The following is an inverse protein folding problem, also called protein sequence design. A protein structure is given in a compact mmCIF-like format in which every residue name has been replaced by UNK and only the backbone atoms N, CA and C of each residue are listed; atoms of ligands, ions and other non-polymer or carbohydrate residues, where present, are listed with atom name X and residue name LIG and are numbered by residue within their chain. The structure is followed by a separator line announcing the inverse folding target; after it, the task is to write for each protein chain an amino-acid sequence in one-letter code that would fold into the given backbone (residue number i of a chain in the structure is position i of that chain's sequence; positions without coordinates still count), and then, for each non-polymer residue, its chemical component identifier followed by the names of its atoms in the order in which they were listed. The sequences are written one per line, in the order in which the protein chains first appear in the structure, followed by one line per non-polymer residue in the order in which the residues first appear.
data_IF_800124351482
#
_entry.id   IF_800124351482
#
_cell.length_a   1.000
_cell.length_b   1.000
_cell.length_c   1.000
_cell.angle_alpha   90.00
_cell.angle_beta   90.00
_cell.angle_gamma   90.00
#
_symmetry.space_group_name_H-M   'P 1'
#
loop_
_entity.id
_entity.type
_entity.pdbx_description
1 polymer ?
#
# COMPACT_ATOMS: atom_id res chain seq x y z
N UNK A 1 15.94 11.45 -16.51
CA UNK A 1 15.38 11.01 -17.85
C UNK A 1 15.31 10.08 -18.40
N UNK A 2 14.28 9.41 -19.38
CA UNK A 2 14.71 7.99 -19.96
C UNK A 2 15.70 8.51 -21.44
N UNK A 3 16.18 7.39 -21.80
CA UNK A 3 17.52 7.65 -22.64
C UNK A 3 17.96 5.98 -23.66
N UNK A 4 18.37 6.33 -24.64
CA UNK A 4 18.43 4.78 -25.44
C UNK A 4 19.59 4.04 -24.73
N UNK A 5 19.27 2.73 -24.50
CA UNK A 5 20.81 1.89 -24.20
C UNK A 5 21.87 2.16 -24.66
N UNK A 6 21.76 2.28 -26.31
CA UNK A 6 22.62 3.11 -26.76
C UNK A 6 23.43 4.01 -26.67
N UNK A 7 23.05 5.48 -26.54
CA UNK A 7 23.07 6.93 -26.53
C UNK A 7 23.53 6.82 -24.49
N UNK A 8 23.18 5.91 -23.89
CA UNK A 8 23.80 5.83 -22.54
C UNK A 8 25.04 5.45 -22.65
N UNK A 9 25.30 4.68 -23.53
CA UNK A 9 26.95 3.89 -22.82
C UNK A 9 27.28 5.02 -23.59
N UNK A 10 27.27 5.66 -24.89
CA UNK A 10 28.07 6.84 -25.34
C UNK A 10 28.74 7.55 -24.20
N UNK A 11 27.12 8.27 -23.56
CA UNK A 11 27.32 9.26 -22.50
C UNK A 11 28.34 9.27 -21.53
N UNK A 12 28.29 7.84 -21.65
CA UNK A 12 28.43 7.15 -20.18
C UNK A 12 29.99 6.36 -20.25
N UNK A 13 30.74 6.60 -21.51
CA UNK A 13 31.91 5.83 -21.49
C UNK A 13 32.15 4.45 -21.53
N UNK A 14 30.58 3.79 -21.57
CA UNK A 14 30.78 2.20 -21.53
C UNK A 14 30.52 1.34 -22.53
N UNK A 15 31.49 0.26 -22.34
CA UNK A 15 31.32 -0.56 -23.85
C UNK A 15 29.57 -1.25 -23.79
N UNK A 16 28.67 -1.10 -24.85
CA UNK A 16 27.43 -1.28 -24.76
C UNK A 16 27.03 -2.78 -24.43
N UNK A 17 28.04 -4.03 -24.88
CA UNK A 17 27.87 -5.27 -24.68
C UNK A 17 28.18 -6.00 -23.40
N UNK A 18 28.78 -4.85 -22.47
CA UNK A 18 28.77 -5.01 -21.08
C UNK A 18 27.73 -4.25 -20.47
N UNK A 19 27.25 -3.62 -20.72
CA UNK A 19 26.05 -2.86 -20.54
C UNK A 19 24.41 -3.86 -20.63
N UNK A 20 24.76 -4.55 -21.96
CA UNK A 20 23.73 -5.43 -22.41
C UNK A 20 23.81 -6.75 -21.72
N UNK A 21 24.66 -7.11 -21.36
CA UNK A 21 25.04 -8.16 -20.07
C UNK A 21 24.78 -8.38 -19.31
N UNK A 22 25.12 -7.09 -18.16
CA UNK A 22 24.70 -6.60 -16.79
C UNK A 22 22.95 -6.41 -16.73
N UNK A 23 22.31 -5.95 -17.85
CA UNK A 23 20.78 -5.75 -18.10
C UNK A 23 19.93 -6.98 -18.23
N UNK A 24 20.71 -7.83 -19.38
CA UNK A 24 20.35 -9.38 -19.42
C UNK A 24 20.25 -10.17 -18.42
N UNK A 25 21.31 -10.20 -17.54
CA UNK A 25 21.71 -10.74 -16.68
C UNK A 25 20.43 -10.46 -15.18
N UNK A 26 19.85 -9.26 -15.35
CA UNK A 26 19.48 -8.53 -14.02
C UNK A 26 18.28 -9.23 -14.64
N UNK A 27 17.50 -9.12 -16.13
CA UNK A 27 16.17 -9.73 -16.35
C UNK A 27 15.97 -10.94 -16.32
N UNK A 28 16.95 -11.79 -16.03
CA UNK A 28 16.91 -12.88 -16.13
C UNK A 28 16.72 -13.51 -14.52
N UNK A 29 17.19 -12.57 -13.74
CA UNK A 29 16.32 -12.18 -11.81
C UNK A 29 15.75 -11.56 -12.12
N UNK A 30 14.36 -11.26 -12.82
CA UNK A 30 13.31 -10.16 -12.57
C UNK A 30 13.86 -9.06 -12.48
N UNK A 31 14.55 -8.73 -12.22
CA UNK A 31 14.90 -6.79 -11.50
C UNK A 31 14.58 -6.27 -12.71
N UNK A 32 14.46 -4.57 -12.02
CA UNK A 32 14.40 -3.22 -12.88
C UNK A 32 15.61 -2.60 -12.79
N UNK A 33 16.67 -3.22 -12.10
CA UNK A 33 17.64 -2.25 -11.65
C UNK A 33 18.66 -3.66 -12.19
N UNK A 34 19.94 -2.46 -12.99
CA UNK A 34 21.53 -3.42 -12.55
C UNK A 34 22.59 -2.45 -12.16
N UNK A 35 23.35 -2.93 -11.75
CA UNK A 35 24.84 -2.50 -10.91
C UNK A 35 25.79 -3.02 -11.79
N UNK A 36 26.62 -1.87 -12.52
CA UNK A 36 27.27 -1.81 -13.77
C UNK A 36 28.45 -0.54 -13.08
N UNK A 37 30.00 -1.17 -12.79
CA UNK A 37 31.14 -0.15 -12.30
C UNK A 37 30.71 0.65 -11.31
N UNK A 38 30.07 0.43 -10.14
CA UNK A 38 29.84 0.74 -8.79
C UNK A 38 28.29 1.59 -8.84
N UNK A 39 27.80 1.73 -10.25
CA UNK A 39 26.50 2.91 -10.75
C UNK A 39 25.07 1.60 -10.49
N UNK A 40 24.20 1.90 -9.72
CA UNK A 40 22.63 1.75 -10.02
C UNK A 40 22.23 1.78 -10.96
N UNK A 41 21.81 1.22 -12.12
CA UNK A 41 20.96 1.77 -13.50
C UNK A 41 19.87 1.33 -13.48
N UNK A 42 18.59 2.39 -13.74
CA UNK A 42 17.25 1.72 -13.69
C UNK A 42 17.46 1.58 -15.64
N UNK A 43 16.59 0.01 -15.81
CA UNK A 43 16.27 -0.10 -17.13
C UNK A 43 14.96 -0.19 -17.57
N UNK A 44 14.62 0.21 -18.39
CA UNK A 44 13.01 -0.41 -18.56
C UNK A 44 12.66 -1.12 -20.18
N UNK A 45 11.92 -1.88 -20.67
CA UNK A 45 11.49 -2.55 -21.72
C UNK A 45 10.24 -1.92 -22.26
N UNK A 46 10.60 -0.98 -23.09
CA UNK A 46 9.68 -0.40 -23.76
C UNK A 46 8.73 -0.68 -25.20
N UNK A 47 7.69 -1.29 -25.39
CA UNK A 47 7.51 -1.40 -27.00
C UNK A 47 8.09 -0.59 -28.35
N UNK A 48 8.52 -1.11 -29.38
CA UNK A 48 9.49 -0.21 -29.90
C UNK A 48 8.36 0.49 -31.11
N UNK A 49 7.80 1.22 -31.59
CA UNK A 49 7.71 2.03 -32.72
C UNK A 49 7.54 1.23 -34.03
N UNK A 50 6.17 0.38 -34.34
CA UNK A 50 6.19 -0.43 -35.16
C UNK A 50 6.70 -1.82 -35.69
N UNK A 51 7.14 -2.54 -36.50
CA UNK A 51 7.88 -4.04 -36.83
C UNK A 51 9.42 -4.35 -36.21
N UNK A 52 9.72 -3.22 -34.89
CA UNK A 52 10.93 -3.06 -34.41
C UNK A 52 10.75 -3.61 -33.39
N UNK A 53 10.55 -4.78 -32.36
CA UNK A 53 10.56 -5.46 -31.16
C UNK A 53 10.46 -4.43 -30.25
N UNK A 54 11.26 -4.84 -28.82
CA UNK A 54 11.21 -4.69 -27.70
C UNK A 54 12.79 -3.30 -27.85
N UNK A 55 12.43 -2.13 -27.31
CA UNK A 55 13.33 -1.35 -27.44
C UNK A 55 13.92 -1.10 -25.65
N UNK A 56 15.19 -1.01 -25.46
CA UNK A 56 15.59 -0.73 -24.30
C UNK A 56 15.81 0.21 -23.97
N UNK A 57 15.40 1.29 -22.79
CA UNK A 57 15.55 2.49 -22.27
C UNK A 57 15.96 2.48 -21.02
N UNK A 58 16.73 3.61 -20.42
CA UNK A 58 17.75 3.48 -19.07
C UNK A 58 17.55 4.99 -18.78
N UNK A 59 17.48 4.93 -17.48
CA UNK A 59 17.97 6.28 -16.61
C UNK A 59 19.27 7.17 -17.11
N UNK A 60 18.92 8.23 -17.44
CA UNK A 60 20.27 8.89 -17.68
C UNK A 60 20.93 9.54 -16.56
N UNK A 61 20.62 9.60 -15.23
CA UNK A 61 21.53 9.58 -13.87
C UNK A 61 21.50 8.46 -12.59
N UNK A 62 22.24 7.69 -13.05
CA UNK A 62 22.61 6.78 -11.67
C UNK A 62 21.97 6.98 -10.92
N UNK A 63 21.50 6.19 -9.90
CA UNK A 63 20.40 5.65 -8.66
C UNK A 63 21.19 5.75 -7.57
N UNK A 64 20.79 6.64 -6.39
CA UNK A 64 21.25 6.13 -5.03
C UNK A 64 20.95 5.28 -4.47
N UNK A 65 21.64 4.55 -3.45
CA UNK A 65 20.80 3.36 -3.10
C UNK A 65 18.88 3.51 -2.18
N UNK A 66 19.21 4.98 -1.88
CA UNK A 66 17.68 5.16 -1.14
C UNK A 66 16.83 5.30 -2.23
N UNK A 67 17.43 5.64 -3.83
CA UNK A 67 16.35 5.44 -4.81
C UNK A 67 15.94 4.11 -5.65
N UNK A 68 17.02 3.58 -5.37
CA UNK A 68 17.04 1.84 -5.88
C UNK A 68 15.71 1.35 -4.93
N UNK A 69 15.71 1.43 -3.77
CA UNK A 69 15.02 0.31 -2.61
C UNK A 69 13.50 0.78 -3.27
N UNK A 70 13.05 2.65 -3.39
CA UNK A 70 12.11 2.87 -3.44
C UNK A 70 11.54 2.35 -5.04
N UNK A 71 12.31 2.26 -6.02
CA UNK A 71 12.10 1.84 -7.35
C UNK A 71 11.77 0.20 -7.06
N UNK A 72 12.19 -0.72 -6.17
CA UNK A 72 11.96 -1.72 -6.14
C UNK A 72 10.85 -2.32 -5.36
N UNK A 73 10.47 -0.90 -4.46
CA UNK A 73 8.89 -1.15 -4.26
C UNK A 73 8.14 -0.40 -4.58
N UNK A 74 8.49 -0.58 -5.93
CA UNK A 74 7.45 -0.20 -7.58
C UNK A 74 7.00 1.37 -7.26
N UNK A 75 7.62 2.38 -6.39
CA UNK A 75 7.42 3.78 -6.93
C UNK A 75 8.35 4.24 -8.15
N UNK A 76 7.63 5.03 -9.12
CA UNK A 76 8.24 5.89 -10.22
C UNK A 76 9.29 6.52 -9.80
N UNK A 77 9.96 6.36 -11.16
CA UNK A 77 11.61 7.39 -10.65
C UNK A 77 11.27 8.70 -11.06
N UNK A 78 10.08 9.26 -12.48
CA UNK A 78 9.91 10.31 -12.93
C UNK A 78 9.83 10.89 -11.85
N UNK A 79 8.39 10.77 -10.74
CA UNK A 79 8.04 11.64 -9.51
C UNK A 79 8.72 12.02 -8.27
N UNK A 80 10.08 11.20 -8.50
CA UNK A 80 11.12 11.48 -7.76
C UNK A 80 12.31 12.44 -7.96
N UNK A 81 12.38 12.35 -9.39
CA UNK A 81 13.46 13.23 -9.70
C UNK A 81 12.88 14.91 -9.97
N UNK A 82 11.82 14.99 -9.37
CA UNK A 82 11.32 16.69 -9.65
C UNK A 82 11.21 17.41 -8.47
N UNK A 83 11.63 16.95 -7.88
CA UNK A 83 12.01 17.22 -6.33
C UNK A 83 12.79 17.22 -5.87
N UNK A 84 14.66 17.66 -6.57
CA UNK A 84 15.71 17.89 -6.28
C UNK A 84 16.06 19.02 -6.75
N UNK A 85 15.73 20.57 -6.21
CA UNK A 85 16.46 21.46 -5.59
C UNK A 85 16.49 21.50 -4.05
N UNK A 86 16.58 20.50 -3.15
CA UNK A 86 17.04 21.24 -2.00
C UNK A 86 18.13 19.81 -1.16
N UNK A 87 19.34 20.52 -0.32
CA UNK A 87 20.02 20.24 -0.12
C UNK A 87 19.89 19.32 1.43
N UNK A 88 20.58 18.27 1.86
CA UNK A 88 20.70 16.93 2.73
C UNK A 88 20.27 17.26 4.09
N UNK A 89 19.26 18.26 4.25
CA UNK A 89 19.27 19.26 5.66
C UNK A 89 18.27 19.33 6.39
N UNK A 90 17.21 18.61 5.57
CA UNK A 90 15.30 18.56 5.54
C UNK A 90 14.74 17.41 5.50
N UNK A 91 15.36 16.15 5.92
CA UNK A 91 14.90 15.16 5.77
C UNK A 91 13.84 14.91 6.83
N UNK A 92 13.81 15.40 7.91
CA UNK A 92 13.08 15.78 9.38
C UNK A 92 11.81 16.63 9.16
N UNK A 93 12.09 17.52 8.43
CA UNK A 93 10.76 18.71 7.83
C UNK A 93 9.70 18.09 7.06
N UNK A 94 10.17 17.45 6.11
CA UNK A 94 9.45 17.13 5.05
C UNK A 94 8.44 15.62 5.61
N UNK A 95 8.44 14.88 6.25
CA UNK A 95 7.92 13.89 7.02
C UNK A 95 6.71 14.37 7.44
N UNK A 96 7.11 15.61 8.33
CA UNK A 96 6.02 16.06 9.22
C UNK A 96 4.91 17.13 8.06
N UNK A 97 5.43 17.60 6.91
CA UNK A 97 4.79 18.36 6.00
C UNK A 97 3.70 17.08 5.05
N UNK A 98 4.13 16.41 4.73
CA UNK A 98 3.09 15.76 4.31
C UNK A 98 2.00 14.90 4.98
N UNK A 99 2.36 14.82 6.42
CA UNK A 99 1.04 14.51 7.43
C UNK A 99 0.14 16.12 7.63
N UNK A 100 0.29 16.85 7.21
CA UNK A 100 -0.27 18.13 7.44
C UNK A 100 -1.69 18.88 6.17
N UNK A 101 -0.79 18.20 4.87
CA UNK A 101 -1.76 18.55 3.92
C UNK A 101 -2.84 17.83 3.33
N UNK A 102 -3.49 16.88 4.22
CA UNK A 102 -4.97 16.52 3.75
C UNK A 102 -5.58 17.76 4.40
N UNK A 103 -6.43 17.88 3.28
CA UNK A 103 -7.43 19.02 3.19
C UNK A 103 -8.59 19.18 4.64
N UNK A 104 -8.59 18.15 5.59
CA UNK A 104 -9.34 17.70 6.51
C UNK A 104 -9.42 18.60 7.66
N UNK A 105 -7.98 19.44 8.11
CA UNK A 105 -7.39 20.34 9.36
C UNK A 105 -7.33 21.88 8.94
N UNK A 106 -8.62 22.30 8.22
CA UNK A 106 -9.12 23.80 8.49
C UNK A 106 -10.01 23.87 9.10
N UNK A 107 -10.67 23.31 9.33
CA UNK A 107 -12.20 23.14 10.30
C UNK A 107 -12.12 22.95 11.70
N UNK A 108 -10.96 22.83 12.32
CA UNK A 108 -10.35 23.03 13.70
C UNK A 108 -9.92 24.19 14.16
N UNK A 109 -10.63 25.41 14.41
CA UNK A 109 -10.80 26.40 14.74
C UNK A 109 -11.92 27.11 16.41
N UNK A 110 -12.74 25.36 16.43
CA UNK A 110 -13.08 25.19 17.17
C UNK A 110 -12.33 24.04 18.46
N UNK A 111 -11.30 24.70 19.24
CA UNK A 111 -11.31 24.01 20.78
C UNK A 111 -9.77 24.43 20.61
N UNK A 112 -10.09 26.23 21.13
CA UNK A 112 -9.08 26.87 21.59
C UNK A 112 -9.16 25.97 23.11
N UNK A 113 -8.60 24.63 23.94
CA UNK A 113 -8.20 25.33 25.31
C UNK A 113 -6.42 24.98 25.26
N UNK A 114 -5.87 26.35 26.16
CA UNK A 114 -4.66 26.30 26.62
C UNK A 114 -4.15 24.95 27.49
N UNK A 115 -2.92 24.89 26.61
CA UNK A 115 -1.82 24.23 27.69
C UNK A 115 -0.34 24.10 27.08
N UNK A 116 -0.01 25.69 28.15
CA UNK A 116 1.21 25.98 27.82
C UNK A 116 1.63 25.45 28.84
N UNK A 117 2.95 24.23 28.77
CA UNK A 117 4.12 23.62 29.43
C UNK A 117 5.37 22.87 28.78
N UNK A 118 6.36 23.14 28.59
CA UNK A 118 7.24 22.39 28.18
C UNK A 118 7.88 21.47 28.92
N UNK A 119 8.04 20.19 29.61
CA UNK A 119 8.95 19.34 29.90
C UNK A 119 8.90 17.98 29.43
N UNK A 120 9.83 17.15 29.11
CA UNK A 120 10.48 16.18 28.98
C UNK A 120 9.63 14.67 28.79
N UNK A 121 10.18 14.29 27.33
CA UNK A 121 10.22 12.91 27.03
C UNK A 121 10.05 12.20 28.07
N UNK A 122 8.98 11.40 28.41
CA UNK A 122 9.33 9.87 29.49
C UNK A 122 8.56 8.59 28.87
N UNK A 123 9.09 7.85 27.89
CA UNK A 123 8.60 6.76 27.67
C UNK A 123 7.45 5.60 27.91
N UNK A 124 7.14 6.57 28.84
CA UNK A 124 5.34 5.63 29.54
C UNK A 124 4.22 6.39 29.56
N UNK A 125 3.56 6.05 28.42
CA UNK A 125 2.25 6.40 27.73
C UNK A 125 1.92 6.08 26.29
N UNK A 126 1.85 5.35 25.88
CA UNK A 126 1.12 5.24 24.53
C UNK A 126 0.00 4.04 24.93
N UNK A 127 -0.49 4.32 25.85
CA UNK A 127 -2.08 3.91 25.76
C UNK A 127 -2.79 4.64 24.99
N UNK A 128 -2.80 4.41 23.91
CA UNK A 128 -4.01 4.41 23.05
C UNK A 128 -5.10 3.94 23.33
N UNK A 129 -5.92 5.20 23.53
CA UNK A 129 -7.15 5.51 24.27
C UNK A 129 -7.57 4.51 22.87
N UNK A 130 -8.44 3.39 23.04
CA UNK A 130 -8.62 2.34 22.11
C UNK A 130 -10.08 3.25 21.38
N UNK A 131 -10.51 3.84 22.17
CA UNK A 131 -11.96 4.68 21.71
C UNK A 131 -11.58 5.73 20.43
N UNK A 132 -10.46 6.44 20.73
CA UNK A 132 -10.21 7.60 19.30
C UNK A 132 -10.07 6.67 18.30
N UNK A 133 -9.37 5.52 17.65
CA UNK A 133 -9.16 5.23 16.41
C UNK A 133 -10.36 4.99 16.16
N UNK A 134 -10.02 5.24 14.51
CA UNK A 134 -10.91 5.32 13.26
C UNK A 134 -11.47 4.34 13.00
N UNK A 135 -12.68 4.63 12.28
CA UNK A 135 -13.44 2.72 11.77
C UNK A 135 -12.83 1.77 11.63
N UNK A 136 -11.85 2.61 10.18
CA UNK A 136 -11.16 1.63 9.51
C UNK A 136 -9.77 0.98 10.29
N UNK A 137 -9.40 1.95 11.21
CA UNK A 137 -8.33 1.37 11.87
C UNK A 137 -8.79 0.16 13.01
N UNK A 138 -9.85 -0.20 12.98
CA UNK A 138 -10.30 -1.09 14.09
C UNK A 138 -10.90 -2.07 13.08
N UNK A 139 -11.02 -1.53 12.00
CA UNK A 139 -11.93 -3.28 11.41
C UNK A 139 -10.40 -3.67 10.80
N UNK A 140 -10.68 -5.74 10.40
CA UNK A 140 -9.98 -6.40 10.45
C UNK A 140 -9.01 -5.90 8.98
N UNK A 141 -8.36 -6.78 9.24
CA UNK A 141 -7.15 -6.60 7.95
C UNK A 141 -8.32 -6.81 6.10
N UNK A 142 -8.86 -7.87 6.35
CA UNK A 142 -9.62 -7.94 5.02
C UNK A 142 -11.06 -6.94 4.82
N UNK A 143 -11.78 -6.91 5.83
CA UNK A 143 -12.48 -4.64 6.08
C UNK A 143 -11.82 -3.71 5.67
N UNK A 144 -10.41 -3.72 6.02
CA UNK A 144 -9.53 -2.42 5.54
C UNK A 144 -9.14 -2.53 4.22
N UNK A 145 -8.87 -3.85 3.38
CA UNK A 145 -8.36 -4.07 1.99
C UNK A 145 -9.53 -3.80 1.19
N UNK A 146 -10.77 -4.51 1.83
CA UNK A 146 -12.21 -3.88 0.54
C UNK A 146 -12.26 -2.41 0.69
N UNK A 147 -12.04 -1.35 1.61
CA UNK A 147 -12.53 -0.02 1.62
C UNK A 147 -11.42 0.70 0.69
N UNK A 148 -10.11 0.34 0.51
CA UNK A 148 -9.08 0.32 0.22
C UNK A 148 -9.27 0.34 -1.59
N UNK A 149 -9.59 -0.86 -1.67
CA UNK A 149 -10.53 -1.18 -2.73
C UNK A 149 -11.12 -0.39 -3.51
N UNK A 150 -12.30 -0.08 -2.59
CA UNK A 150 -13.24 0.65 -2.85
C UNK A 150 -13.00 2.43 -3.29
N UNK A 151 -11.97 2.83 -2.22
CA UNK A 151 -11.52 4.08 -2.50
C UNK A 151 -10.54 4.37 -3.53
N UNK A 152 -9.83 3.45 -4.04
CA UNK A 152 -9.01 3.28 -5.43
C UNK A 152 -10.02 3.74 -6.42
N UNK A 153 -11.44 3.20 -6.85
CA UNK A 153 -12.32 2.97 -7.51
C UNK A 153 -12.54 4.53 -7.71
N UNK A 154 -13.36 4.71 -6.33
CA UNK A 154 -13.89 6.35 -6.61
C UNK A 154 -12.90 7.44 -6.76
N UNK A 155 -11.48 7.63 -6.20
CA UNK A 155 -10.51 8.47 -7.01
C UNK A 155 -10.54 8.07 -8.25
N UNK A 156 -10.25 7.10 -9.35
CA UNK A 156 -9.76 6.69 -10.39
C UNK A 156 -11.31 7.58 -11.29
N UNK A 157 -12.70 7.45 -10.45
CA UNK A 157 -14.38 7.66 -11.07
C UNK A 157 -14.04 9.07 -10.77
N UNK A 158 -13.73 9.60 -9.82
CA UNK A 158 -13.87 11.47 -9.67
C UNK A 158 -12.88 12.18 -11.15
N UNK A 159 -11.57 11.04 -11.02
CA UNK A 159 -10.74 11.85 -11.98
C UNK A 159 -10.98 11.84 -13.78
N UNK A 160 -12.30 10.62 -13.73
CA UNK A 160 -12.62 10.40 -15.08
C UNK A 160 -13.89 11.01 -15.58
N UNK A 161 -14.58 11.09 -14.45
CA UNK A 161 -16.08 12.44 -14.03
C UNK A 161 -16.04 13.04 -14.73
N UNK A 162 -16.59 13.35 -16.05
CA UNK A 162 -17.05 14.34 -16.94
C UNK A 162 -16.07 14.04 -18.65
N UNK A 163 -15.32 12.85 -18.64
CA UNK A 163 -14.30 12.40 -19.60
C UNK A 163 -15.11 11.66 -20.17
N UNK A 164 -15.49 10.15 -19.61
CA UNK A 164 -16.13 9.33 -20.34
C UNK A 164 -17.67 8.94 -19.39
N UNK A 165 -18.55 7.98 -20.40
CA UNK A 165 -19.70 7.56 -19.48
C UNK A 165 -19.78 6.83 -18.63
N UNK A 166 -20.58 6.88 -17.36
CA UNK A 166 -20.77 5.93 -16.61
C UNK A 166 -20.31 4.61 -16.62
N UNK A 167 -21.36 3.91 -17.71
CA UNK A 167 -21.34 3.04 -18.26
C UNK A 167 -19.95 2.28 -18.76
N UNK A 168 -18.90 2.97 -19.75
CA UNK A 168 -17.63 2.52 -19.81
C UNK A 168 -17.04 2.75 -19.02
N UNK A 169 -17.28 3.25 -18.04
CA UNK A 169 -16.45 2.95 -16.87
C UNK A 169 -16.19 1.79 -15.74
N UNK A 170 -17.69 1.71 -15.86
CA UNK A 170 -18.01 0.43 -14.61
C UNK A 170 -17.35 -0.77 -15.81
N UNK A 171 -17.98 -0.95 -17.44
CA UNK A 171 -17.63 -1.68 -18.13
C UNK A 171 -15.53 -2.08 -17.85
N UNK A 172 -14.80 -1.02 -18.13
CA UNK A 172 -13.68 -0.72 -18.26
C UNK A 172 -12.93 -1.09 -16.55
N UNK A 173 -13.49 -0.72 -15.90
CA UNK A 173 -13.34 -1.59 -14.17
C UNK A 173 -13.65 -2.96 -14.33
N UNK A 174 -14.68 -3.49 -14.31
CA UNK A 174 -14.59 -4.88 -14.38
C UNK A 174 -14.06 -5.91 -15.57
N UNK A 175 -13.96 -5.42 -16.69
CA UNK A 175 -13.44 -6.02 -17.41
C UNK A 175 -11.60 -6.01 -16.93
N UNK A 176 -11.23 -5.28 -16.05
CA UNK A 176 -9.80 -5.42 -15.85
C UNK A 176 -9.69 -6.44 -14.44
N UNK A 177 -10.33 -6.37 -14.52
CA UNK A 177 -10.63 -8.07 -13.14
C UNK A 177 -9.70 -7.99 -12.10
N UNK A 178 -9.22 -6.48 -11.49
CA UNK A 178 -8.07 -6.30 -10.73
C UNK A 178 -9.04 -6.58 -8.92
N UNK A 179 -10.28 -5.94 -9.44
CA UNK A 179 -10.98 -5.97 -7.85
C UNK A 179 -11.95 -7.12 -7.63
N UNK A 180 -12.09 -7.82 -5.92
CA UNK A 180 -12.94 -8.92 -5.76
C UNK A 180 -14.11 -8.59 -6.30
N UNK A 181 -14.75 -7.44 -5.97
CA UNK A 181 -16.22 -7.28 -6.55
C UNK A 181 -16.58 -6.97 -7.83
N UNK A 182 -17.74 -7.42 -8.23
CA UNK A 182 -18.13 -6.60 -9.74
C UNK A 182 -18.79 -5.32 -9.34
N UNK A 183 -17.91 -4.27 -9.79
CA UNK A 183 -18.79 -3.15 -9.67
C UNK A 183 -19.99 -2.58 -10.76
N UNK A 184 -21.22 -1.65 -9.67
CA UNK A 184 -22.37 -1.29 -10.51
C UNK A 184 -22.67 -0.20 -10.09
N UNK A 185 -23.17 -0.04 -11.24
CA UNK A 185 -23.56 1.66 -10.90
C UNK A 185 -24.25 2.28 -9.57
N UNK A 186 -24.93 1.45 -9.06
CA UNK A 186 -25.52 2.29 -7.82
C UNK A 186 -24.08 2.07 -6.71
N UNK A 187 -23.82 0.91 -6.70
CA UNK A 187 -22.25 1.07 -5.68
C UNK A 187 -21.44 2.32 -5.97
N UNK A 188 -20.91 2.52 -7.06
CA UNK A 188 -19.93 3.04 -7.74
C UNK A 188 -20.66 5.08 -6.58
N UNK A 189 -21.75 5.28 -7.28
CA UNK A 189 -22.55 6.32 -6.55
C UNK A 189 -22.67 6.46 -5.28
N UNK A 190 -22.92 4.81 -4.60
CA UNK A 190 -23.22 5.03 -2.90
C UNK A 190 -21.80 4.96 -2.26
N UNK A 191 -20.90 4.47 -2.79
CA UNK A 191 -19.76 4.53 -2.43
C UNK A 191 -18.98 5.58 -2.80
N UNK A 192 -19.32 6.76 -3.71
CA UNK A 192 -18.51 8.15 -3.94
C UNK A 192 -19.75 9.27 -2.62
N UNK A 193 -20.76 8.98 -2.52
CA UNK A 193 -21.38 9.69 -1.78
C UNK A 193 -20.90 9.45 0.02
N UNK A 194 -20.58 8.23 0.13
CA UNK A 194 -20.35 8.01 1.39
C UNK A 194 -18.73 8.78 1.50
N UNK A 195 -17.85 8.22 1.07
CA UNK A 195 -16.47 8.54 0.36
C UNK A 195 -16.16 10.22 1.21
N UNK A 196 -16.95 10.89 -0.21
CA UNK A 196 -16.90 11.97 0.01
C UNK A 196 -17.33 13.16 1.33
N UNK A 197 -18.73 11.85 2.26
CA UNK A 197 -19.02 12.34 3.54
C UNK A 197 -17.60 12.22 4.50
N UNK A 198 -17.70 10.97 4.70
CA UNK A 198 -16.58 10.46 6.02
C UNK A 198 -14.93 9.85 5.57
N UNK A 199 -14.85 10.20 4.20
CA UNK A 199 -13.96 9.33 3.93
C UNK A 199 -13.70 7.82 3.80
N UNK A 200 -13.00 7.33 4.05
CA UNK A 200 -12.16 6.05 4.30
C UNK A 200 -13.14 4.69 5.40
N UNK A 201 -13.48 5.55 6.62
CA UNK A 201 -14.02 4.77 7.50
C UNK A 201 -15.79 5.07 6.89
N UNK A 202 -16.72 5.65 6.14
CA UNK A 202 -17.73 5.45 5.43
C UNK A 202 -17.52 4.06 4.85
N UNK A 203 -16.22 3.69 3.96
CA UNK A 203 -16.70 2.62 2.94
C UNK A 203 -16.08 1.71 3.81
N UNK A 204 -16.15 1.46 5.42
CA UNK A 204 -15.69 0.13 6.07
C UNK A 204 -17.25 -0.49 6.01
N UNK A 205 -17.00 -2.17 5.97
CA UNK A 205 -18.60 -2.71 5.72
C UNK A 205 -18.58 -2.66 7.21
N UNK A 206 -19.89 -2.43 7.57
CA UNK A 206 -20.59 -2.01 9.06
C UNK A 206 -20.96 -3.45 9.65
N UNK A 207 -21.66 -3.95 8.81
CA UNK A 207 -22.33 -5.36 8.83
C UNK A 207 -21.29 -6.01 9.60
N UNK A 208 -21.82 -6.72 10.81
CA UNK A 208 -21.25 -8.07 11.76
C UNK A 208 -21.64 -9.15 11.33
N UNK A 209 -20.51 -10.11 11.16
CA UNK A 209 -21.26 -11.52 10.66
C UNK A 209 -22.00 -12.23 12.26
N UNK A 210 -23.44 -12.32 12.06
CA UNK A 210 -24.01 -12.72 13.30
C UNK A 210 -24.28 -13.82 13.27
N UNK A 211 -23.31 -14.72 12.96
CA UNK A 211 -22.90 -15.89 12.87
C UNK A 211 -22.19 -16.21 13.72
N UNK A 212 -22.28 -16.69 15.24
CA UNK A 212 -21.54 -17.46 16.21
C UNK A 212 -20.96 -18.22 15.59
N UNK A 213 -19.40 -18.41 15.70
CA UNK A 213 -18.32 -19.00 15.40
C UNK A 213 -18.87 -20.20 16.22
N UNK A 214 -18.54 -21.88 15.56
CA UNK A 214 -19.05 -22.86 16.44
C UNK A 214 -18.03 -22.94 18.25
N UNK A 215 -16.99 -22.53 18.12
CA UNK A 215 -16.04 -22.75 19.61
C UNK A 215 -17.15 -21.95 20.05
N UNK A 216 -17.92 -20.95 19.87
CA UNK A 216 -18.53 -19.90 20.50
C UNK A 216 -19.92 -20.73 21.12
N UNK A 217 -21.01 -21.18 19.76
CA UNK A 217 -21.63 -21.85 19.80
C UNK A 217 -21.77 -23.14 21.05
N UNK A 218 -20.64 -23.91 21.12
CA UNK A 218 -20.54 -24.73 21.83
C UNK A 218 -19.94 -24.31 23.39
N UNK A 219 -19.65 -23.37 23.56
CA UNK A 219 -19.23 -22.28 25.03
C UNK A 219 -17.91 -22.85 25.37
N UNK A 220 -16.99 -23.49 24.67
CA UNK A 220 -15.25 -24.04 24.90
C UNK A 220 -14.42 -22.85 24.20
N UNK A 221 -14.92 -21.43 24.34
CA UNK A 221 -14.11 -20.02 23.43
C UNK A 221 -13.06 -20.05 24.99
N UNK A 222 -13.32 -20.07 26.39
CA UNK A 222 -12.58 -19.55 26.66
C UNK A 222 -11.66 -20.49 27.24
N UNK A 223 -11.93 -21.89 27.14
CA UNK A 223 -11.15 -23.09 27.06
C UNK A 223 -10.19 -23.04 26.15
N UNK A 224 -10.59 -22.93 24.75
CA UNK A 224 -9.94 -22.67 23.85
C UNK A 224 -8.65 -21.71 23.78
N UNK A 225 -9.20 -20.70 24.15
CA UNK A 225 -8.48 -19.37 24.41
C UNK A 225 -7.18 -19.54 25.48
N UNK A 226 -7.71 -20.27 26.19
CA UNK A 226 -6.23 -20.85 27.66
C UNK A 226 -5.81 -21.82 27.22
N UNK A 227 -5.71 -22.95 26.05
CA UNK A 227 -5.45 -23.71 26.03
C UNK A 227 -4.40 -23.33 24.78
N UNK A 228 -4.89 -22.34 24.13
CA UNK A 228 -3.77 -22.11 22.97
C UNK A 228 -2.61 -20.64 23.86
N UNK A 229 -2.91 -20.08 24.84
CA UNK A 229 -2.01 -19.74 25.59
C UNK A 229 -1.16 -20.31 26.60
N UNK A 230 -1.89 -21.82 26.67
CA UNK A 230 -0.50 -22.68 27.38
C UNK A 230 0.33 -23.02 26.95
N UNK A 231 0.41 -22.97 25.50
CA UNK A 231 1.07 -24.03 24.43
C UNK A 231 2.33 -22.65 24.65
N UNK A 232 3.49 -23.43 24.95
CA UNK A 232 5.19 -22.76 24.62
C UNK A 232 5.10 -23.38 23.27
N UNK A 233 5.41 -22.07 22.69
CA UNK A 233 6.22 -22.62 20.91
C UNK A 233 5.43 -22.53 20.17
N UNK A 234 5.65 -23.52 19.19
CA UNK A 234 4.80 -23.89 17.98
C UNK A 234 3.60 -24.19 18.24
N UNK A 235 2.18 -23.34 18.07
CA UNK A 235 0.67 -24.43 17.41
C UNK A 235 1.09 -25.25 17.45
N UNK A 236 0.45 -26.22 17.86
CA UNK A 236 -0.17 -27.52 17.90
C UNK A 236 -1.55 -27.89 18.28
N UNK A 237 -1.89 -28.17 16.80
CA UNK A 237 -3.76 -28.24 16.82
C UNK A 237 -3.74 -29.62 16.81
N UNK A 238 -3.85 -30.70 16.83
CA UNK A 238 -3.90 -31.62 17.35
C UNK A 238 -4.03 -31.99 18.85
N UNK A 239 -3.02 -31.35 19.32
CA UNK A 239 -3.21 -31.19 21.20
C UNK A 239 -4.78 -30.35 21.36
N UNK A 240 -4.81 -29.16 20.42
CA UNK A 240 -6.06 -28.75 21.00
C UNK A 240 -7.16 -29.47 20.91
N UNK A 241 -7.02 -29.64 19.89
CA UNK A 241 -8.49 -30.66 19.59
C UNK A 241 -8.48 -31.91 20.59
N UNK A 242 -7.69 -32.63 20.91
CA UNK A 242 -7.52 -33.29 21.80
C UNK A 242 -7.91 -33.14 23.07
N UNK A 243 -7.52 -32.01 23.68
CA UNK A 243 -7.81 -31.25 25.02
C UNK A 243 -9.10 -30.87 24.69
N UNK A 244 -9.89 -30.09 24.09
CA UNK A 244 -11.22 -29.58 23.93
C UNK A 244 -12.22 -30.81 24.08
N UNK A 245 -12.13 -31.93 23.21
CA UNK A 245 -13.25 -33.20 23.04
C UNK A 245 -12.69 -33.75 24.40
N UNK A 246 -11.64 -33.62 25.07
CA UNK A 246 -11.65 -34.07 26.51
C UNK A 246 -12.57 -33.67 27.42
N UNK A 247 -12.62 -32.30 27.79
CA UNK A 247 -13.72 -31.22 28.67
C UNK A 247 -14.30 -31.50 28.00
N UNK A 248 -14.95 -31.52 26.95
CA UNK A 248 -16.20 -31.54 26.07
C UNK A 248 -17.05 -32.82 26.77
N UNK A 249 -16.38 -34.28 26.62
CA UNK A 249 -16.35 -35.67 26.48
C UNK A 249 -16.93 -35.84 28.15
N UNK A 250 -16.45 -34.73 28.83
CA UNK A 250 -16.46 -34.38 30.74
C UNK A 250 -17.20 -34.16 31.15
N UNK A 251 -18.07 -33.17 30.39
CA UNK A 251 -19.47 -32.34 30.94
C UNK A 251 -20.87 -33.20 30.28
#
# INVERSE_FOLDING_TARGET
MWVSSKEFAVINDFKYDTLQKAINRAIKQNKKICTLSSNILHFIKISGKGRGGKTLQIWSKPLSKEEAQLVEQGFNIEDMSNTTTITPKTTQEVLSKALNDDVLLKNSKALQVQNTNKTKLSENQIQINKDSLSLFAKASSKKQNLALQKAAVVKEWLHAKGKISTNDFINYINAKKIYEFKLTQNKLFSWQKEYLANGLDALIDKRENKKDDAISTLGIKELFINTLLAQKGRLNASNIHRVLNYELAKN
#
